data_IF_796720531561
#
_entry.id   IF_796720531561
#
_cell.length_a   1.000
_cell.length_b   1.000
_cell.length_c   1.000
_cell.angle_alpha   90.00
_cell.angle_beta   90.00
_cell.angle_gamma   90.00
#
_symmetry.space_group_name_H-M   'P 1'
#
loop_
_entity.id
_entity.type
_entity.pdbx_description
1 polymer ?
#
# COMPACT_ATOMS: atom_id res chain seq x y z
N UNK A 1 -18.17 -11.66 2.69
CA UNK A 1 -16.55 -11.24 2.25
C UNK A 1 -15.89 -12.78 2.39
N UNK A 2 -15.06 -13.12 1.38
CA UNK A 2 -14.35 -14.29 1.38
C UNK A 2 -12.30 -13.98 1.51
N UNK A 3 -11.85 -14.70 2.22
CA UNK A 3 -10.77 -14.09 2.35
C UNK A 3 -10.04 -15.63 1.00
N UNK A 4 -9.07 -14.37 0.23
CA UNK A 4 -8.32 -15.02 -0.66
C UNK A 4 -6.97 -15.12 -0.21
N UNK A 5 -6.39 -14.65 -0.14
CA UNK A 5 -4.72 -15.41 0.92
C UNK A 5 -4.43 -14.14 2.06
N UNK A 6 -3.41 -14.16 2.37
CA UNK A 6 -2.76 -13.61 3.34
C UNK A 6 -1.15 -13.61 2.69
N UNK A 7 -0.34 -12.68 3.27
CA UNK A 7 1.10 -12.50 3.08
C UNK A 7 1.25 -11.76 3.73
N UNK A 8 2.83 -11.96 4.44
CA UNK A 8 3.43 -10.93 5.45
C UNK A 8 4.15 -10.04 4.32
N UNK A 9 4.03 -9.18 4.78
CA UNK A 9 4.59 -7.57 4.05
C UNK A 9 5.77 -7.15 4.87
N UNK A 10 6.80 -6.47 4.04
CA UNK A 10 7.64 -5.63 4.81
C UNK A 10 7.14 -4.52 5.96
N UNK A 11 6.71 -3.56 5.59
CA UNK A 11 6.26 -2.58 6.02
C UNK A 11 4.99 -2.18 5.65
N UNK A 12 3.90 -1.59 6.64
CA UNK A 12 3.05 -0.52 6.14
C UNK A 12 3.05 0.50 7.28
N UNK A 13 3.06 1.67 6.44
CA UNK A 13 3.07 3.20 7.24
C UNK A 13 1.81 4.15 6.78
N UNK A 14 1.31 5.08 7.55
CA UNK A 14 0.39 6.01 7.47
C UNK A 14 1.36 7.03 8.37
N UNK A 15 1.97 7.99 7.85
CA UNK A 15 1.97 9.54 8.94
C UNK A 15 0.64 10.62 9.12
N UNK A 16 0.52 10.75 10.27
CA UNK A 16 -1.05 11.64 10.20
C UNK A 16 0.04 12.65 10.71
N UNK A 17 0.69 13.57 9.33
CA UNK A 17 1.75 14.84 10.13
C UNK A 17 0.95 15.39 10.42
N UNK A 18 -0.50 15.72 10.68
CA UNK A 18 -1.26 17.17 11.56
C UNK A 18 -1.26 16.52 12.61
N UNK A 19 -0.76 15.40 13.31
CA UNK A 19 -0.97 14.99 14.49
C UNK A 19 0.39 14.92 15.10
N UNK A 20 1.24 14.84 14.12
CA UNK A 20 2.61 14.39 14.98
C UNK A 20 2.61 12.96 14.94
N UNK A 21 2.17 11.60 14.43
CA UNK A 21 1.67 10.88 14.58
C UNK A 21 2.01 9.82 13.38
N UNK A 22 2.53 8.32 13.84
CA UNK A 22 2.32 7.12 12.93
C UNK A 22 2.06 6.22 13.00
N UNK A 23 1.06 5.61 12.30
CA UNK A 23 0.40 4.20 12.65
C UNK A 23 1.50 3.23 11.74
N UNK A 24 2.29 2.38 12.27
CA UNK A 24 3.36 1.40 12.00
C UNK A 24 3.29 0.09 12.14
N UNK A 25 3.44 -0.66 11.22
CA UNK A 25 4.06 -2.10 11.55
C UNK A 25 5.34 -2.34 10.68
N UNK A 26 6.30 -2.47 10.83
CA UNK A 26 7.30 -3.01 10.32
C UNK A 26 8.15 -4.14 10.76
N UNK A 27 8.46 -5.21 10.12
CA UNK A 27 8.93 -6.60 10.37
C UNK A 27 10.25 -6.59 10.96
N UNK A 28 11.13 -5.38 10.06
CA UNK A 28 12.43 -4.92 11.31
C UNK A 28 12.66 -4.89 12.62
N UNK A 29 11.39 -4.20 13.32
CA UNK A 29 11.24 -4.48 14.37
C UNK A 29 10.99 -5.62 15.17
N UNK A 30 10.41 -6.48 14.65
CA UNK A 30 9.68 -7.57 15.01
C UNK A 30 8.37 -7.74 14.91
N UNK A 31 7.90 -6.65 14.53
CA UNK A 31 5.93 -6.61 14.45
C UNK A 31 5.53 -7.87 13.58
N UNK A 32 4.67 -8.42 13.40
CA UNK A 32 4.09 -9.32 12.78
C UNK A 32 3.07 -8.69 11.64
N UNK A 33 3.49 -7.64 10.62
CA UNK A 33 2.79 -7.20 9.38
C UNK A 33 2.43 -7.94 8.17
N UNK A 34 1.32 -8.05 8.24
CA UNK A 34 0.12 -8.91 7.59
C UNK A 34 -0.53 -8.55 6.20
N UNK A 35 -0.85 -8.37 4.97
CA UNK A 35 -1.70 -8.12 3.80
C UNK A 35 -2.61 -9.67 3.66
N UNK A 36 -3.73 -8.86 4.51
CA UNK A 36 -4.83 -10.27 4.14
C UNK A 36 -5.38 -9.61 2.91
N UNK A 37 -6.05 -10.16 1.55
CA UNK A 37 -6.38 -9.82 0.56
C UNK A 37 -7.93 -10.51 0.32
N UNK A 38 -9.34 -9.71 0.61
CA UNK A 38 -10.59 -10.62 0.53
C UNK A 38 -11.24 -10.54 -0.74
N UNK A 39 -12.23 -11.32 -0.87
CA UNK A 39 -13.30 -10.35 -1.97
C UNK A 39 -14.48 -10.35 -1.37
N UNK A 40 -15.36 -9.10 -2.07
CA UNK A 40 -16.54 -9.18 -1.83
C UNK A 40 -17.74 -9.68 -2.48
N UNK A 41 -18.84 -9.42 -2.38
CA UNK A 41 -20.25 -10.45 -3.37
C UNK A 41 -19.82 -9.72 -4.88
N UNK A 42 -19.60 -8.42 -4.69
CA UNK A 42 -19.03 -7.63 -6.23
C UNK A 42 -17.85 -8.12 -6.58
N UNK A 43 -16.88 -9.10 -6.35
CA UNK A 43 -15.69 -9.16 -6.68
C UNK A 43 -14.45 -8.33 -6.26
N UNK A 44 -15.05 -7.16 -5.82
CA UNK A 44 -14.00 -6.39 -5.31
C UNK A 44 -12.73 -7.15 -4.54
N UNK A 45 -11.93 -6.39 -4.85
CA UNK A 45 -10.60 -7.19 -3.85
C UNK A 45 -10.81 -5.90 -2.74
N UNK A 46 -10.53 -6.95 -1.54
CA UNK A 46 -10.41 -5.99 -0.28
C UNK A 46 -9.03 -6.16 0.27
N UNK A 47 -8.02 -5.48 0.23
CA UNK A 47 -6.63 -4.87 1.21
C UNK A 47 -6.94 -4.26 2.19
N UNK A 48 -6.09 -5.58 3.45
CA UNK A 48 -6.40 -5.07 4.44
C UNK A 48 -5.05 -5.38 5.26
N UNK A 49 -4.66 -4.15 6.22
CA UNK A 49 -3.85 -4.74 6.92
C UNK A 49 -3.96 -4.12 8.70
N UNK A 50 -4.12 -5.02 9.48
CA UNK A 50 -4.73 -4.92 11.20
C UNK A 50 -4.11 -5.54 11.92
N UNK A 51 -2.65 -6.17 11.23
CA UNK A 51 -2.20 -6.54 12.78
C UNK A 51 -0.79 -6.63 13.00
N UNK A 52 -0.16 -5.98 14.29
CA UNK A 52 1.11 -5.55 13.76
C UNK A 52 1.44 -3.95 13.72
N UNK A 53 0.11 -2.98 13.55
CA UNK A 53 -0.03 -1.86 13.33
C UNK A 53 0.14 -0.91 14.75
N UNK A 54 1.17 -0.40 15.17
CA UNK A 54 1.39 0.50 16.31
C UNK A 54 1.38 1.95 16.14
N UNK A 55 0.72 2.65 17.22
CA UNK A 55 0.84 4.23 17.13
C UNK A 55 1.95 4.96 17.65
N UNK A 56 2.54 5.48 16.82
CA UNK A 56 4.04 6.17 17.63
C UNK A 56 3.65 7.99 17.07
N UNK A 57 5.03 8.75 18.09
CA UNK A 57 5.46 10.29 17.68
C UNK A 57 6.35 9.85 16.68
N UNK A 58 5.52 10.92 15.50
CA UNK A 58 7.27 10.74 14.50
C UNK A 58 8.14 11.36 14.86
N UNK A 59 9.22 11.01 14.72
CA UNK A 59 10.80 11.16 14.98
C UNK A 59 11.12 12.31 14.60
N UNK A 60 10.59 12.32 13.40
CA UNK A 60 10.96 13.82 12.32
C UNK A 60 9.93 14.98 13.07
N UNK A 61 10.55 16.31 12.22
CA UNK A 61 9.49 17.38 12.53
C UNK A 61 8.32 17.51 11.78
N UNK A 62 7.08 17.59 11.68
CA UNK A 62 5.70 17.23 11.24
C UNK A 62 5.97 18.29 10.65
N UNK A 63 6.55 20.04 10.65
CA UNK A 63 5.93 20.44 9.51
C UNK A 63 7.18 20.78 8.32
N UNK A 64 8.30 19.63 8.73
CA UNK A 64 9.33 19.62 7.48
C UNK A 64 8.83 18.69 6.54
N UNK A 65 7.82 18.38 6.03
CA UNK A 65 7.38 17.51 4.85
C UNK A 65 6.24 16.12 5.30
N UNK A 66 6.40 16.10 6.59
CA UNK A 66 5.32 15.23 6.75
C UNK A 66 4.20 15.28 6.44
N UNK A 67 3.44 14.92 5.30
CA UNK A 67 2.12 14.74 4.63
C UNK A 67 1.27 13.93 5.15
N UNK A 68 0.12 13.91 5.05
CA UNK A 68 -0.56 12.81 5.44
C UNK A 68 -0.44 11.79 4.11
N UNK A 69 -0.30 10.89 4.25
CA UNK A 69 0.26 9.97 3.35
C UNK A 69 0.31 8.25 4.06
N UNK A 70 -0.30 7.25 3.43
CA UNK A 70 0.52 5.91 3.48
C UNK A 70 1.27 5.35 2.57
N UNK A 71 1.97 4.76 3.22
CA UNK A 71 3.31 4.21 2.50
C UNK A 71 3.01 2.54 2.51
N UNK A 72 2.98 1.52 1.97
CA UNK A 72 2.88 0.38 1.70
C UNK A 72 3.99 -0.42 1.02
N UNK A 73 5.05 -1.17 1.32
CA UNK A 73 5.90 -1.95 0.55
C UNK A 73 6.00 -3.50 1.16
N UNK A 74 6.01 -4.25 0.06
CA UNK A 74 5.93 -5.44 -0.07
C UNK A 74 7.20 -5.86 -0.61
N UNK A 75 8.09 -6.80 -0.31
CA UNK A 75 9.63 -7.31 -0.66
C UNK A 75 8.58 -7.93 -1.99
N UNK A 76 10.18 -8.11 -2.68
CA UNK A 76 10.12 -9.08 -4.04
C UNK A 76 9.40 -10.44 -4.65
N UNK A 77 10.02 -10.86 -3.24
CA UNK A 77 9.69 -12.64 -2.99
C UNK A 77 8.54 -12.99 -2.98
N UNK A 78 7.78 -11.98 -2.20
CA UNK A 78 6.05 -12.07 -2.00
C UNK A 78 5.32 -11.91 -3.52
N UNK A 79 5.67 -11.24 -4.23
CA UNK A 79 4.97 -10.50 -5.79
C UNK A 79 4.56 -12.05 -6.69
N UNK A 80 5.27 -12.78 -6.46
CA UNK A 80 5.18 -13.96 -7.09
C UNK A 80 3.98 -14.34 -6.55
N UNK A 81 3.94 -15.15 -5.27
CA UNK A 81 3.10 -15.65 -4.73
C UNK A 81 1.20 -14.39 -4.79
N UNK A 82 1.25 -13.20 -4.60
CA UNK A 82 0.37 -12.96 -4.24
C UNK A 82 -0.20 -12.50 -6.25
N UNK A 83 0.45 -12.42 -6.88
CA UNK A 83 0.32 -12.42 -8.09
C UNK A 83 -0.38 -13.24 -8.80
N UNK A 84 0.03 -14.99 -8.56
CA UNK A 84 -0.30 -15.95 -8.84
C UNK A 84 -1.74 -15.93 -8.43
N UNK A 85 -1.97 -15.97 -7.21
CA UNK A 85 -3.55 -15.90 -6.64
C UNK A 85 -4.19 -15.17 -6.52
N UNK A 86 -3.77 -13.70 -7.57
CA UNK A 86 -5.04 -12.92 -8.21
C UNK A 86 -4.91 -13.52 -9.77
N UNK A 87 -3.89 -13.89 -10.23
CA UNK A 87 -4.24 -14.52 -11.73
C UNK A 87 -5.22 -15.26 -11.47
N UNK A 88 -5.18 -16.02 -10.86
CA UNK A 88 -6.05 -17.47 -10.15
C UNK A 88 -7.52 -16.79 -9.71
N UNK A 89 -7.81 -15.84 -9.37
CA UNK A 89 -9.07 -15.36 -8.99
C UNK A 89 -9.49 -14.72 -10.39
N UNK A 90 -8.91 -13.72 -10.55
CA UNK A 90 -9.27 -13.17 -12.00
C UNK A 90 -9.90 -13.80 -13.17
N UNK A 91 -8.74 -15.35 -13.22
CA UNK A 91 -9.33 -16.18 -14.23
C UNK A 91 -10.88 -17.19 -13.83
N UNK A 92 -10.90 -17.39 -12.65
CA UNK A 92 -11.95 -18.35 -11.90
C UNK A 92 -13.27 -17.27 -11.96
N UNK A 93 -13.52 -16.23 -12.20
CA UNK A 93 -14.36 -15.06 -11.98
C UNK A 93 -14.81 -14.42 -13.39
N UNK A 94 -13.89 -14.86 -14.40
CA UNK A 94 -13.64 -14.32 -15.81
C UNK A 94 -14.13 -12.49 -15.75
N UNK A 95 -13.32 -11.99 -14.82
CA UNK A 95 -13.17 -10.49 -14.73
C UNK A 95 -12.67 -9.82 -15.88
N UNK A 96 -13.49 -8.39 -16.40
CA UNK A 96 -13.18 -7.86 -17.56
C UNK A 96 -11.89 -6.73 -17.25
N UNK A 97 -11.51 -6.18 -18.39
CA UNK A 97 -10.25 -5.44 -18.25
C UNK A 97 -10.22 -4.47 -18.65
N UNK A 98 -9.55 -3.70 -17.26
CA UNK A 98 -8.66 -2.60 -17.35
C UNK A 98 -7.33 -3.24 -17.32
N UNK A 99 -6.79 -3.31 -18.10
CA UNK A 99 -5.08 -3.82 -17.77
C UNK A 99 -3.94 -3.04 -18.15
N UNK A 100 -4.83 -1.73 -18.28
CA UNK A 100 -4.12 -0.52 -19.19
C UNK A 100 -3.14 0.28 -17.49
N UNK A 101 -1.44 0.06 -18.06
CA UNK A 101 -0.97 0.58 -16.80
C UNK A 101 -0.41 1.50 -17.91
N UNK A 102 -0.35 2.75 -16.59
CA UNK A 102 0.54 4.14 -17.33
C UNK A 102 1.43 4.75 -15.92
N UNK A 103 2.76 4.71 -16.62
CA UNK A 103 4.05 5.28 -15.41
C UNK A 103 3.13 6.93 -15.34
N UNK A 104 2.37 6.96 -14.07
CA UNK A 104 2.07 8.30 -13.68
C UNK A 104 2.76 8.32 -12.22
N UNK A 105 3.50 9.73 -12.10
CA UNK A 105 3.84 10.22 -11.08
C UNK A 105 3.20 9.74 -9.43
N UNK A 106 3.93 9.40 -8.61
CA UNK A 106 3.45 9.32 -7.07
C UNK A 106 3.51 10.53 -6.60
N UNK A 107 2.26 11.66 -6.28
CA UNK A 107 2.51 12.89 -5.16
C UNK A 107 2.80 12.66 -3.97
N UNK A 108 2.92 11.83 -3.26
CA UNK A 108 3.03 11.45 -2.21
C UNK A 108 4.53 11.96 -1.91
N UNK A 109 5.39 11.79 -2.68
CA UNK A 109 6.39 11.96 -2.41
C UNK A 109 7.40 11.16 -1.45
N UNK A 110 8.34 10.55 -1.67
CA UNK A 110 9.26 9.85 -0.59
C UNK A 110 10.75 10.42 -0.43
N UNK A 111 10.37 12.14 -0.56
CA UNK A 111 11.03 13.02 -0.28
C UNK A 111 11.62 13.11 1.24
N UNK A 112 12.68 12.46 1.56
CA UNK A 112 13.44 12.41 3.11
C UNK A 112 13.65 14.02 3.16
N UNK A 113 13.47 14.60 4.31
CA UNK A 113 14.04 16.08 4.79
C UNK A 113 15.07 16.85 4.40
N UNK A 114 15.87 15.70 3.93
CA UNK A 114 17.48 16.12 3.81
C UNK A 114 17.85 15.73 2.58
N UNK A 115 16.66 15.44 1.24
CA UNK A 115 17.55 15.27 -0.06
C UNK A 115 17.94 13.88 -0.29
N UNK A 116 17.87 13.23 0.88
CA UNK A 116 18.34 11.49 0.27
C UNK A 116 17.84 11.14 -0.99
N UNK A 117 19.02 11.13 -2.03
CA UNK A 117 18.53 10.48 -3.36
C UNK A 117 17.74 10.02 -2.91
N UNK A 118 16.45 9.57 -3.44
CA UNK A 118 15.80 8.08 -3.91
C UNK A 118 16.48 7.36 -4.91
N UNK A 119 15.99 6.03 -4.20
CA UNK A 119 16.49 5.38 -5.42
C UNK A 119 15.92 5.70 -7.07
N UNK A 120 16.50 4.68 -7.73
CA UNK A 120 15.58 4.57 -9.15
C UNK A 120 14.45 3.98 -8.98
N UNK A 121 13.22 5.24 -9.12
CA UNK A 121 11.73 4.85 -8.79
C UNK A 121 11.30 4.85 -10.39
N UNK A 122 10.57 3.62 -10.52
CA UNK A 122 9.69 3.33 -12.02
C UNK A 122 8.51 3.32 -11.05
N UNK A 123 7.55 4.69 -11.60
CA UNK A 123 6.30 4.89 -11.74
C UNK A 123 5.46 3.83 -12.72
N UNK A 124 4.42 3.12 -12.20
CA UNK A 124 3.81 2.21 -13.15
C UNK A 124 2.59 2.10 -13.15
N UNK A 125 1.37 2.88 -12.01
CA UNK A 125 0.66 3.10 -12.34
C UNK A 125 0.27 4.12 -11.06
N UNK A 126 -1.62 4.38 -11.69
CA UNK A 126 -2.27 4.11 -10.02
C UNK A 126 -3.46 3.75 -10.39
N UNK A 127 -4.18 3.76 -9.70
CA UNK A 127 -5.80 2.69 -9.18
C UNK A 127 -6.46 3.53 -8.24
N UNK A 128 -8.13 4.18 -8.76
CA UNK A 128 -9.25 4.29 -7.84
C UNK A 128 -9.05 2.81 -7.16
N UNK A 129 -9.61 3.64 -5.78
CA UNK A 129 -9.81 3.22 -4.95
C UNK A 129 -10.70 3.52 -3.76
N UNK A 130 -11.75 3.12 -2.49
CA UNK A 130 -11.91 3.16 -1.72
C UNK A 130 -11.15 2.90 -0.31
N UNK A 131 -10.48 4.30 0.17
CA UNK A 131 -9.33 3.52 1.48
C UNK A 131 -9.69 4.11 2.40
N UNK A 132 -9.47 3.65 3.61
CA UNK A 132 -9.86 4.19 5.30
C UNK A 132 -8.54 3.72 5.48
N UNK A 133 -7.92 4.37 6.71
CA UNK A 133 -7.22 4.17 7.91
C UNK A 133 -7.33 4.73 8.70
N UNK A 134 -7.92 3.31 9.90
CA UNK A 134 -8.47 3.40 11.52
C UNK A 134 -7.47 3.75 12.47
N UNK A 135 -7.55 5.34 13.29
CA UNK A 135 -6.69 5.38 14.46
C UNK A 135 -7.59 5.04 15.54
N UNK A 136 -7.81 4.04 16.35
CA UNK A 136 -8.43 3.37 17.50
C UNK A 136 -8.41 4.43 18.33
N UNK A 137 -7.04 4.54 19.02
CA UNK A 137 -6.35 5.27 20.08
C UNK A 137 -6.89 7.07 20.19
N UNK A 138 -7.31 7.11 18.51
CA UNK A 138 -6.97 9.02 18.65
C UNK A 138 -8.55 9.42 17.80
N UNK A 139 -9.28 7.97 17.76
CA UNK A 139 -10.58 8.09 17.33
C UNK A 139 -11.12 9.44 15.89
N UNK A 140 -9.88 8.77 15.16
CA UNK A 140 -9.51 9.44 14.04
C UNK A 140 -9.24 8.46 12.68
N UNK A 141 -10.12 8.75 11.31
CA UNK A 141 -9.99 7.92 10.07
C UNK A 141 -9.39 8.84 9.17
N UNK A 142 -8.54 8.58 8.47
CA UNK A 142 -7.62 9.09 7.24
C UNK A 142 -8.49 8.20 6.22
N UNK A 143 -8.93 9.18 5.01
CA UNK A 143 -9.36 8.74 4.17
C UNK A 143 -8.58 9.07 2.60
N UNK A 144 -8.69 8.20 1.57
CA UNK A 144 -8.02 8.04 0.82
C UNK A 144 -8.42 7.26 -1.04
N UNK A 145 -8.89 8.24 -1.88
CA UNK A 145 -9.59 7.86 -3.14
C UNK A 145 -8.68 7.36 -4.47
N UNK A 146 -7.30 7.09 -3.93
CA UNK A 146 -6.45 6.66 -5.11
C UNK A 146 -4.76 6.28 -4.90
N UNK A 147 -4.26 4.47 -5.03
CA UNK A 147 -3.27 4.09 -4.96
C UNK A 147 -2.37 4.67 -5.80
N UNK A 148 -1.11 5.41 -5.94
CA UNK A 148 -0.10 5.18 -6.94
C UNK A 148 1.00 3.79 -6.26
N UNK A 149 1.30 3.37 -7.81
CA UNK A 149 2.17 2.32 -7.79
C UNK A 149 3.60 2.61 -8.19
N UNK A 150 4.69 2.29 -7.72
CA UNK A 150 5.91 1.78 -8.12
C UNK A 150 6.90 1.24 -7.90
N UNK A 151 8.10 0.86 -8.34
CA UNK A 151 8.75 0.42 -8.10
C UNK A 151 10.10 0.94 -7.66
N UNK A 152 10.80 0.77 -6.76
CA UNK A 152 11.90 1.33 -5.62
C UNK A 152 12.74 0.41 -5.61
N UNK A 153 14.08 0.94 -6.53
CA UNK A 153 15.67 0.32 -6.37
C UNK A 153 16.26 1.18 -5.87
N UNK A 154 16.77 1.09 -5.00
CA UNK A 154 17.84 1.47 -4.28
C UNK A 154 18.87 0.30 -4.09
N UNK A 155 19.97 0.66 -3.99
CA UNK A 155 21.18 0.11 -3.97
C UNK A 155 21.48 -1.16 -3.29
N UNK A 156 20.52 -0.86 -1.82
CA UNK A 156 20.63 -2.59 -1.05
C UNK A 156 19.03 -3.02 -0.69
N UNK A 157 18.03 -1.98 -1.79
CA UNK A 157 16.39 -2.45 -1.74
C UNK A 157 16.17 -2.28 -2.61
N UNK A 158 15.20 -3.19 -2.92
CA UNK A 158 14.66 -3.48 -4.25
C UNK A 158 12.62 -3.47 -3.56
N UNK A 159 11.96 -2.61 -3.76
CA UNK A 159 10.83 -2.61 -2.94
C UNK A 159 9.61 -2.23 -4.00
N UNK A 160 8.45 -3.36 -4.23
CA UNK A 160 6.80 -2.69 -4.78
C UNK A 160 6.33 -1.67 -3.72
N UNK A 161 5.99 -1.17 -4.27
CA UNK A 161 5.48 0.48 -3.16
C UNK A 161 4.44 0.91 -3.64
N UNK A 162 3.20 0.89 -2.68
CA UNK A 162 1.65 1.39 -2.97
C UNK A 162 1.84 2.65 -1.89
N UNK A 163 1.71 3.73 -2.53
CA UNK A 163 1.29 5.15 -1.91
C UNK A 163 -0.07 5.99 -1.99
N UNK A 164 -0.42 6.61 -0.72
CA UNK A 164 -1.46 7.18 -1.04
C UNK A 164 -1.63 8.57 -0.46
N UNK A 165 -2.16 9.38 -0.90
CA UNK A 165 -1.87 11.02 -0.42
C UNK A 165 -3.47 10.73 0.29
N UNK A 166 -3.46 11.37 1.67
CA UNK A 166 -5.04 11.02 2.61
C UNK A 166 -5.29 12.10 2.82
N UNK A 167 -6.82 12.59 3.45
CA UNK A 167 -7.38 13.13 4.09
C UNK A 167 -7.76 13.20 5.16
N UNK A 168 -7.29 13.35 6.56
CA UNK A 168 -8.02 12.93 7.94
C UNK A 168 -9.38 13.88 8.12
N UNK A 169 -10.74 12.80 9.18
CA UNK A 169 -11.40 13.19 9.37
C UNK A 169 -11.82 12.65 10.75
N UNK A 170 -12.65 12.79 12.00
CA UNK A 170 -12.76 12.58 13.09
C UNK A 170 -13.99 11.06 12.85
N UNK A 171 -13.28 9.94 13.62
CA UNK A 171 -14.15 8.57 13.17
C UNK A 171 -13.82 7.91 14.24
N UNK A 172 -14.54 6.95 14.93
CA UNK A 172 -14.33 5.77 15.91
C UNK A 172 -14.08 4.81 15.33
N UNK A 173 -13.52 3.65 15.82
CA UNK A 173 -13.13 2.06 15.61
C UNK A 173 -12.22 1.27 16.63
N UNK A 174 -12.49 0.05 17.03
CA UNK A 174 -12.04 -0.64 18.01
C UNK A 174 -10.75 -0.94 17.55
N UNK A 175 -10.26 -0.99 16.54
CA UNK A 175 -8.94 -1.56 16.47
C UNK A 175 -8.31 -0.29 15.30
N UNK A 176 -6.95 -0.22 15.27
CA UNK A 176 -6.29 0.39 14.06
C UNK A 176 -6.44 -0.71 13.10
N UNK A 177 -6.31 0.03 11.82
CA UNK A 177 -6.50 -0.79 10.93
C UNK A 177 -6.12 -0.07 9.10
N UNK A 178 -5.53 -0.46 8.07
CA UNK A 178 -5.57 -0.23 7.12
C UNK A 178 -6.16 -0.66 6.06
N UNK A 179 -6.87 -0.24 5.79
CA UNK A 179 -8.08 -0.85 4.44
C UNK A 179 -8.41 -0.09 3.21
N UNK A 180 -8.31 -0.87 1.91
CA UNK A 180 -9.08 -0.06 0.78
C UNK A 180 -9.57 -1.00 0.02
N UNK A 181 -10.15 -0.94 -1.26
CA UNK A 181 -10.84 -1.63 -1.75
C UNK A 181 -10.63 -1.28 -3.23
N UNK A 182 -10.20 -2.16 -4.23
CA UNK A 182 -10.05 -2.12 -5.46
C UNK A 182 -11.09 -2.69 -6.21
N UNK A 183 -12.25 -1.74 -6.77
CA UNK A 183 -13.40 -2.34 -7.70
C UNK A 183 -13.09 -3.20 -9.01
N UNK A 184 -13.27 -4.18 -9.24
CA UNK A 184 -13.48 -5.38 -9.72
C UNK A 184 -12.66 -5.14 -11.06
N UNK A 185 -13.40 -4.01 -11.95
CA UNK A 185 -12.80 -3.26 -13.21
C UNK A 185 -11.43 -3.19 -12.84
N UNK A 186 -10.73 -2.96 -12.12
CA UNK A 186 -9.13 -2.59 -11.75
C UNK A 186 -8.68 -3.55 -11.38
N UNK A 187 -9.44 -4.36 -10.89
CA UNK A 187 -7.93 -5.86 -10.64
C UNK A 187 -7.09 -6.47 -11.42
N UNK A 188 -7.29 -6.65 -13.03
CA UNK A 188 -6.64 -6.54 -13.90
C UNK A 188 -5.23 -5.76 -13.97
N UNK A 189 -5.49 -4.31 -13.62
CA UNK A 189 -4.28 -3.60 -13.91
C UNK A 189 -3.42 -3.25 -12.38
N UNK A 190 -4.30 -3.83 -11.26
CA UNK A 190 -3.51 -4.00 -10.51
C UNK A 190 -2.53 -5.90 -10.06
N UNK A 191 -2.74 -6.44 -10.73
CA UNK A 191 -2.09 -7.79 -10.47
C UNK A 191 -0.92 -7.44 -11.72
N UNK A 192 -1.27 -6.75 -13.14
CA UNK A 192 -0.38 -5.91 -14.27
C UNK A 192 0.73 -4.65 -13.61
N UNK A 193 0.79 -4.22 -12.71
CA UNK A 193 1.28 -3.81 -12.63
C UNK A 193 2.64 -4.86 -11.53
N UNK A 194 1.93 -5.41 -10.33
CA UNK A 194 2.79 -6.44 -9.87
C UNK A 194 3.77 -7.37 -10.57
N UNK A 195 3.15 -7.37 -11.70
CA UNK A 195 3.80 -8.23 -12.78
C UNK A 195 5.03 -7.04 -13.20
N UNK A 196 4.66 -6.09 -13.68
CA UNK A 196 5.79 -5.22 -13.92
C UNK A 196 6.54 -5.20 -13.17
N UNK A 197 6.21 -5.00 -11.82
CA UNK A 197 6.82 -4.77 -10.86
C UNK A 197 8.17 -5.65 -10.34
N UNK A 198 7.78 -7.25 -10.69
CA UNK A 198 8.41 -8.56 -10.52
C UNK A 198 9.58 -7.98 -11.65
N UNK A 199 9.49 -8.08 -12.89
CA UNK A 199 10.20 -7.80 -14.18
C UNK A 199 10.98 -6.85 -13.66
N UNK A 200 11.09 -5.81 -13.09
CA UNK A 200 11.89 -4.54 -12.63
C UNK A 200 12.82 -4.66 -11.70
N UNK A 201 11.95 -5.32 -10.39
CA UNK A 201 13.02 -5.56 -9.68
C UNK A 201 13.70 -6.63 -9.78
N UNK A 202 13.20 -7.59 -10.39
CA UNK A 202 14.79 -9.06 -10.56
C UNK A 202 15.53 -9.03 -11.94
N UNK A 203 15.23 -7.70 -12.37
CA UNK A 203 16.24 -7.12 -13.30
C UNK A 203 17.34 -6.93 -13.56
N UNK A 204 17.62 -6.38 -11.89
CA UNK A 204 19.14 -5.91 -11.29
C UNK A 204 19.63 -6.58 -10.17
N UNK A 205 19.06 -8.23 -10.09
CA UNK A 205 20.03 -8.90 -9.54
C UNK A 205 21.08 -9.99 -10.13
#
# INVERSE_FOLDING_TARGET
MQLINEYVIRYANHLLGTEGVVLRGDRKRGDFTDLKIFCNEKLDLILQIDTGLTLEKMTSDPKKGAKERLDIHIDPQNLDAIMRDLKKFIDKNNLKIDSYTSAIYDPTRTEHKDGLALGDVKYLTNIPVTGKIYYSELNKIALFSKIYIDAENYPDKQRYHLGAQTSTSEGESEKSLIEFTISSEYACRFVNSIELAYILLNQNN
#
